data_IF_782537456837
#
_entry.id   IF_782537456837
#
_cell.length_a   1.000
_cell.length_b   1.000
_cell.length_c   1.000
_cell.angle_alpha   90.00
_cell.angle_beta   90.00
_cell.angle_gamma   90.00
#
_symmetry.space_group_name_H-M   'P 1'
#
loop_
_entity.id
_entity.type
_entity.pdbx_description
1 polymer ?
#
# COMPACT_ATOMS: atom_id res chain seq x y z
N UNK A 1 26.19 13.72 6.70
CA UNK A 1 27.14 14.26 5.20
C UNK A 1 27.46 12.80 4.60
N UNK A 2 26.53 12.54 3.38
CA UNK A 2 25.91 11.60 2.42
C UNK A 2 24.73 11.57 1.60
N UNK A 3 25.05 12.54 1.09
CA UNK A 3 23.50 13.26 0.64
C UNK A 3 23.22 13.35 -0.73
N UNK A 4 24.65 12.70 -1.60
CA UNK A 4 24.92 12.47 -2.79
C UNK A 4 24.95 10.85 -3.36
N UNK A 5 24.90 10.14 -2.33
CA UNK A 5 25.00 8.11 -2.82
C UNK A 5 24.20 7.94 -3.34
N UNK A 6 22.86 8.95 -3.55
CA UNK A 6 22.03 8.02 -4.88
C UNK A 6 21.66 9.00 -5.89
N UNK A 7 21.56 8.57 -6.88
CA UNK A 7 20.82 9.54 -8.22
C UNK A 7 19.52 8.96 -8.14
N UNK A 8 18.57 9.62 -7.93
CA UNK A 8 17.20 9.59 -7.82
C UNK A 8 16.13 10.41 -9.43
N UNK A 9 15.83 9.59 -9.93
CA UNK A 9 14.75 10.01 -11.37
C UNK A 9 13.53 9.73 -10.80
N UNK A 10 12.61 10.83 -11.04
CA UNK A 10 10.70 10.53 -11.20
C UNK A 10 10.30 10.71 -12.72
N UNK A 11 10.30 9.34 -13.00
CA UNK A 11 9.64 9.03 -14.82
C UNK A 11 8.21 9.28 -14.74
N UNK A 12 7.71 9.54 -15.72
CA UNK A 12 6.06 9.42 -15.84
C UNK A 12 5.73 7.77 -15.44
N UNK A 13 4.52 8.12 -14.67
CA UNK A 13 3.88 6.33 -14.90
C UNK A 13 3.24 5.95 -16.80
N UNK A 14 3.14 4.31 -17.21
CA UNK A 14 2.42 4.59 -18.63
C UNK A 14 1.17 5.62 -19.05
N UNK A 15 0.24 5.30 -17.82
CA UNK A 15 -0.84 5.98 -17.74
C UNK A 15 -0.68 7.86 -17.01
N UNK A 16 -0.13 8.76 -17.92
CA UNK A 16 0.10 9.85 -17.93
C UNK A 16 -1.50 11.01 -16.71
N UNK A 17 -2.23 9.84 -16.36
CA UNK A 17 -3.48 11.09 -15.80
C UNK A 17 -3.27 11.74 -14.02
N UNK A 18 -1.89 11.21 -13.62
CA UNK A 18 -1.94 11.80 -12.34
C UNK A 18 -0.20 12.11 -12.72
N UNK A 19 -0.35 12.94 -11.24
CA UNK A 19 0.68 14.03 -11.28
C UNK A 19 1.90 12.55 -10.07
N UNK A 20 1.48 11.43 -10.10
CA UNK A 20 2.89 10.63 -9.43
C UNK A 20 3.63 9.84 -10.70
N UNK A 21 5.02 10.02 -9.94
CA UNK A 21 6.07 9.83 -10.80
C UNK A 21 6.40 8.25 -10.34
N UNK A 22 7.43 7.24 -10.93
CA UNK A 22 7.95 6.32 -10.61
C UNK A 22 9.20 6.57 -10.37
N UNK A 23 10.15 6.15 -8.67
CA UNK A 23 11.38 6.41 -8.63
C UNK A 23 12.19 5.42 -9.27
N UNK A 24 12.77 6.06 -9.66
CA UNK A 24 14.26 5.28 -10.12
C UNK A 24 15.05 5.60 -9.38
N UNK A 25 15.96 4.39 -8.87
CA UNK A 25 17.20 4.99 -7.69
C UNK A 25 18.90 4.28 -8.86
N UNK A 26 19.31 4.75 -8.57
CA UNK A 26 20.94 4.65 -9.13
C UNK A 26 21.90 4.72 -7.42
N UNK A 27 21.70 3.64 -6.77
CA UNK A 27 23.64 4.05 -6.25
C UNK A 27 24.59 4.66 -6.44
N UNK A 28 25.33 5.08 -6.13
CA UNK A 28 26.47 5.45 -5.98
C UNK A 28 27.92 5.31 -5.69
N UNK A 29 27.38 4.53 -4.70
CA UNK A 29 28.23 3.70 -3.62
C UNK A 29 28.50 2.31 -3.63
N UNK A 30 27.14 1.77 -4.21
CA UNK A 30 27.21 0.25 -4.45
C UNK A 30 28.39 -0.37 -5.73
N UNK A 31 29.85 -0.49 -5.20
CA UNK A 31 30.71 -0.80 -6.03
C UNK A 31 30.93 -2.64 -6.24
N UNK A 32 30.29 -3.06 -5.33
CA UNK A 32 30.49 -4.56 -5.79
C UNK A 32 28.98 -5.27 -6.49
N UNK A 33 27.79 -4.45 -6.34
CA UNK A 33 26.83 -5.13 -7.19
C UNK A 33 26.06 -3.38 -7.27
N UNK A 34 26.51 -2.62 -8.50
CA UNK A 34 25.89 -1.92 -8.52
C UNK A 34 24.46 -1.79 -9.20
N UNK A 35 23.86 -1.03 -8.71
CA UNK A 35 22.23 -1.14 -9.56
C UNK A 35 22.16 0.27 -10.23
N UNK A 36 21.92 -0.12 -11.17
CA UNK A 36 21.47 1.28 -12.46
C UNK A 36 20.41 1.29 -12.54
N UNK A 37 19.26 2.68 -12.87
CA UNK A 37 18.31 2.83 -13.31
C UNK A 37 17.53 1.68 -12.36
N UNK A 38 17.72 1.42 -11.28
CA UNK A 38 16.85 0.24 -10.38
C UNK A 38 15.56 1.00 -10.00
N UNK A 39 14.44 0.17 -10.62
CA UNK A 39 13.11 0.34 -10.30
C UNK A 39 12.48 0.09 -9.49
N UNK A 40 11.87 0.99 -8.06
CA UNK A 40 11.93 0.55 -6.93
C UNK A 40 10.56 -0.12 -7.10
N UNK A 41 9.78 0.03 -7.91
CA UNK A 41 8.13 0.00 -8.06
C UNK A 41 7.05 0.62 -6.97
N UNK A 42 8.02 2.01 -6.34
CA UNK A 42 7.70 2.82 -5.80
C UNK A 42 6.85 4.05 -6.43
N UNK A 43 5.68 4.88 -6.09
CA UNK A 43 5.77 5.79 -6.63
C UNK A 43 5.33 7.33 -6.06
N UNK A 44 6.04 8.28 -6.24
CA UNK A 44 6.38 9.51 -5.39
C UNK A 44 5.31 11.07 -5.80
N UNK A 45 5.37 11.93 -5.18
CA UNK A 45 5.06 13.48 -6.09
C UNK A 45 5.99 14.00 -5.81
N UNK A 46 6.57 15.09 -6.85
CA UNK A 46 7.40 15.35 -6.90
C UNK A 46 7.28 16.90 -5.23
N UNK A 47 8.39 17.30 -5.13
CA UNK A 47 8.06 18.26 -4.04
C UNK A 47 8.15 19.60 -4.36
N UNK A 48 7.18 20.69 -4.73
CA UNK A 48 7.49 22.15 -5.14
C UNK A 48 8.28 23.10 -4.42
N UNK A 49 8.83 22.67 -3.74
CA UNK A 49 9.58 23.87 -2.27
C UNK A 49 10.66 23.46 -1.87
N UNK A 50 11.58 24.38 -2.13
CA UNK A 50 12.87 24.18 -1.22
C UNK A 50 12.53 24.04 0.60
N UNK A 51 13.42 23.02 0.31
CA UNK A 51 13.34 22.77 2.24
C UNK A 51 14.47 23.59 3.31
N UNK A 52 13.48 24.13 4.24
CA UNK A 52 13.80 25.04 4.99
C UNK A 52 15.18 24.60 5.66
N UNK A 53 15.62 23.96 5.42
CA UNK A 53 16.92 23.62 6.17
C UNK A 53 18.60 24.23 5.16
N UNK A 54 17.93 25.02 3.82
CA UNK A 54 18.78 25.14 3.36
C UNK A 54 19.52 24.33 2.18
N UNK A 55 18.46 23.27 2.33
CA UNK A 55 19.77 22.00 1.39
C UNK A 55 18.91 22.03 -0.03
N UNK A 56 19.56 22.09 -1.08
CA UNK A 56 19.22 22.25 -2.35
C UNK A 56 18.72 21.13 -3.44
N UNK A 57 18.45 20.20 -3.12
CA UNK A 57 17.75 18.74 -3.11
C UNK A 57 16.57 19.06 -3.22
N UNK A 58 16.17 17.95 -4.66
CA UNK A 58 14.88 17.84 -4.94
C UNK A 58 13.94 17.17 -3.95
N UNK A 59 12.73 17.97 -3.29
CA UNK A 59 12.03 17.47 -2.42
C UNK A 59 11.08 16.43 -3.59
N UNK A 60 10.70 15.44 -2.11
CA UNK A 60 9.63 14.41 -2.85
C UNK A 60 8.42 14.31 -1.63
N UNK A 61 7.28 14.15 -2.11
CA UNK A 61 6.24 13.27 -1.05
C UNK A 61 6.01 11.49 -1.54
N UNK A 62 6.55 10.78 -0.87
CA UNK A 62 6.50 9.94 -0.90
C UNK A 62 4.83 9.29 -0.28
N UNK A 63 3.93 9.14 -1.78
CA UNK A 63 2.43 8.80 -1.36
C UNK A 63 1.86 7.51 -1.11
N UNK A 64 2.77 6.54 -2.32
CA UNK A 64 2.21 4.81 -2.78
C UNK A 64 3.57 4.56 -2.47
N UNK A 65 3.50 3.14 -1.71
CA UNK A 65 4.22 2.19 -1.76
C UNK A 65 4.48 1.07 -3.13
N UNK A 66 4.51 -0.04 -2.87
CA UNK A 66 4.64 -1.04 -4.05
C UNK A 66 3.57 -0.77 -5.15
N UNK A 67 3.33 -0.85 -6.10
CA UNK A 67 2.51 -0.84 -7.05
C UNK A 67 1.95 -1.82 -7.29
N UNK A 68 2.07 -2.97 -6.61
CA UNK A 68 1.34 -4.07 -7.22
C UNK A 68 0.62 -4.69 -5.76
N UNK A 69 0.95 -3.80 -5.00
CA UNK A 69 0.19 -4.14 -3.17
C UNK A 69 -1.76 -3.42 -3.31
N UNK A 70 -1.86 -3.10 -4.18
CA UNK A 70 -2.91 -2.40 -4.57
C UNK A 70 -4.73 -3.15 -4.37
N UNK A 71 -5.75 -3.17 -3.82
CA UNK A 71 -6.54 -3.64 -4.41
C UNK A 71 -7.73 -2.56 -5.87
N UNK A 72 -8.01 -3.41 -6.86
CA UNK A 72 -8.88 -2.91 -8.42
C UNK A 72 -10.28 -2.53 -7.69
N UNK A 73 -10.41 -1.06 -7.51
CA UNK A 73 -12.38 -0.81 -7.93
C UNK A 73 -12.40 -0.56 -9.05
N UNK A 74 -13.81 -0.39 -9.05
CA UNK A 74 -14.45 0.16 -10.82
C UNK A 74 -13.32 0.92 -11.21
N UNK A 75 -13.04 0.87 -12.51
CA UNK A 75 -12.89 1.42 -14.00
C UNK A 75 -11.45 1.71 -13.06
N UNK A 76 -10.73 0.65 -12.66
CA UNK A 76 -8.99 0.35 -12.63
C UNK A 76 -8.96 1.39 -11.27
N UNK A 77 -9.80 2.15 -10.44
CA UNK A 77 -9.51 2.46 -9.36
C UNK A 77 -8.12 1.77 -8.66
N UNK A 78 -7.19 2.65 -8.46
CA UNK A 78 -6.19 1.77 -7.35
C UNK A 78 -5.90 2.02 -5.80
N UNK A 79 -6.79 1.11 -4.82
CA UNK A 79 -6.62 0.93 -3.33
C UNK A 79 -5.42 0.98 -2.64
N UNK A 80 -4.38 1.40 -2.12
CA UNK A 80 -3.06 1.16 -1.93
C UNK A 80 -3.09 0.80 0.25
N UNK A 81 -2.49 0.26 0.61
CA UNK A 81 -1.90 -0.49 1.66
C UNK A 81 -2.73 0.68 2.57
N UNK A 82 -2.34 1.59 2.73
CA UNK A 82 -2.10 2.75 3.58
C UNK A 82 -3.27 3.41 4.00
N UNK A 83 -4.00 3.41 2.79
CA UNK A 83 -5.94 2.86 3.15
C UNK A 83 -6.02 2.29 4.00
N UNK A 84 -6.07 0.62 3.99
CA UNK A 84 -6.25 -0.07 4.67
C UNK A 84 -5.43 -0.04 6.27
N UNK A 85 -4.48 0.47 6.22
CA UNK A 85 -3.51 0.46 7.71
C UNK A 85 -4.36 1.28 8.49
N UNK A 86 -4.92 2.70 7.75
CA UNK A 86 -5.36 3.77 8.33
C UNK A 86 -6.67 3.43 8.88
N UNK A 87 -7.14 2.33 8.51
CA UNK A 87 -8.65 1.89 8.77
C UNK A 87 -8.68 0.79 10.12
N UNK A 88 -8.02 0.04 10.08
CA UNK A 88 -7.40 -0.34 11.25
C UNK A 88 -6.78 -0.02 12.77
N UNK A 89 -6.18 1.36 11.92
CA UNK A 89 -5.84 2.04 13.49
C UNK A 89 -6.78 2.09 14.61
N UNK A 90 -6.29 2.16 15.46
CA UNK A 90 -6.79 2.20 17.17
C UNK A 90 -7.55 0.79 17.21
N UNK A 91 -7.40 0.00 16.80
CA UNK A 91 -7.88 -1.61 17.07
C UNK A 91 -7.19 -2.41 17.41
N UNK A 92 -6.40 -2.42 18.62
CA UNK A 92 -5.13 -2.79 19.41
C UNK A 92 -5.80 -4.52 19.76
N UNK A 93 -6.89 -5.03 19.45
CA UNK A 93 -7.26 -6.29 19.78
C UNK A 93 -7.00 -7.25 18.23
N UNK A 94 -6.44 -6.37 17.37
CA UNK A 94 -5.66 -7.43 16.01
C UNK A 94 -4.41 -7.09 16.02
N UNK A 95 -4.00 -8.24 16.13
CA UNK A 95 -2.72 -8.63 15.83
C UNK A 95 -1.85 -8.58 14.42
N UNK A 96 -2.85 -8.82 13.79
CA UNK A 96 -2.11 -8.93 12.21
C UNK A 96 -3.45 -8.96 11.32
N UNK A 97 -3.33 -8.59 9.74
CA UNK A 97 -4.47 -8.81 8.99
C UNK A 97 -4.37 -8.55 7.45
N UNK A 98 -4.39 -9.59 6.82
CA UNK A 98 -4.63 -9.14 5.28
C UNK A 98 -5.66 -8.90 4.46
N UNK A 99 -5.54 -7.67 3.56
CA UNK A 99 -7.04 -8.12 2.53
C UNK A 99 -6.47 -8.77 1.17
N UNK A 100 -7.72 -9.09 0.85
CA UNK A 100 -7.02 -10.01 -0.71
C UNK A 100 -8.65 -9.72 -1.22
N UNK A 101 -7.71 -9.29 -2.86
CA UNK A 101 -9.13 -9.43 -3.56
C UNK A 101 -8.62 -10.58 -4.63
N UNK A 102 -9.58 -11.55 -4.92
CA UNK A 102 -9.58 -11.97 -5.78
C UNK A 102 -10.74 -12.24 -7.26
N UNK A 103 -11.27 -11.51 -7.35
CA UNK A 103 -12.53 -10.92 -8.32
C UNK A 103 -12.96 -9.21 -7.83
N UNK A 104 -13.08 -8.86 -9.08
CA UNK A 104 -13.51 -7.42 -8.99
C UNK A 104 -15.05 -7.27 -7.69
N UNK A 105 -14.85 -6.23 -7.20
CA UNK A 105 -16.41 -6.28 -6.44
C UNK A 105 -15.72 -7.04 -4.71
N UNK A 106 -15.27 -7.92 -5.32
CA UNK A 106 -15.26 -8.80 -3.35
C UNK A 106 -14.15 -8.68 -3.32
N UNK A 107 -14.01 -8.33 -1.57
CA UNK A 107 -12.91 -8.30 -0.53
C UNK A 107 -12.90 -9.42 0.72
N UNK A 108 -11.90 -10.07 0.39
CA UNK A 108 -11.50 -10.70 1.84
C UNK A 108 -10.89 -10.23 2.59
N UNK A 109 -11.12 -9.94 3.89
CA UNK A 109 -9.89 -10.06 5.03
C UNK A 109 -9.69 -10.69 6.06
N UNK A 110 -8.61 -11.61 6.37
CA UNK A 110 -8.27 -12.50 7.61
C UNK A 110 -7.30 -11.25 8.39
N UNK A 111 -8.54 -11.79 9.80
CA UNK A 111 -7.54 -11.34 10.97
C UNK A 111 -6.87 -12.28 11.82
N UNK A 112 -5.96 -11.74 12.04
CA UNK A 112 -5.29 -12.28 13.68
C UNK A 112 -5.65 -11.59 14.49
N UNK A 113 -6.51 -12.41 15.44
CA UNK A 113 -6.85 -11.30 16.96
C UNK A 113 -5.84 -11.86 18.48
N UNK A 114 -6.00 -11.01 19.09
CA UNK A 114 -5.87 -11.13 20.56
C UNK A 114 -6.16 -12.11 21.08
N UNK A 115 -5.94 -13.32 22.14
CA UNK A 115 -6.52 -14.21 22.42
C UNK A 115 -6.75 -13.99 23.97
N UNK A 116 -8.12 -14.53 24.38
CA UNK A 116 -8.77 -14.24 25.91
C UNK A 116 -9.49 -13.57 26.07
N UNK A 117 -10.11 -12.43 25.25
CA UNK A 117 -11.24 -11.35 25.15
C UNK A 117 -11.52 -11.79 23.82
N UNK A 118 -13.35 -11.87 24.49
CA UNK A 118 -14.31 -12.21 23.23
C UNK A 118 -14.89 -10.39 22.46
N UNK A 119 -14.17 -10.65 21.27
CA UNK A 119 -14.59 -9.51 20.07
C UNK A 119 -15.49 -9.31 19.27
N UNK A 120 -16.82 -9.74 20.01
CA UNK A 120 -17.51 -10.39 18.55
C UNK A 120 -18.36 -9.23 18.03
N UNK A 121 -18.59 -8.16 18.94
CA UNK A 121 -19.26 -6.79 19.18
C UNK A 121 -18.17 -5.60 18.65
N UNK A 122 -16.77 -5.47 18.96
CA UNK A 122 -16.03 -5.03 18.18
C UNK A 122 -15.84 -5.51 16.59
N UNK A 123 -16.04 -6.26 16.29
CA UNK A 123 -15.42 -7.01 14.90
C UNK A 123 -16.93 -6.67 14.30
N UNK A 124 -18.27 -6.95 15.01
CA UNK A 124 -19.35 -6.33 14.09
C UNK A 124 -19.25 -4.88 13.70
N UNK A 125 -18.73 -3.83 14.66
CA UNK A 125 -18.73 -2.77 14.39
C UNK A 125 -17.66 -2.51 13.30
N UNK A 126 -16.19 -3.32 13.41
CA UNK A 126 -15.80 -2.71 12.43
C UNK A 126 -16.14 -3.25 11.01
N UNK A 127 -16.80 -4.38 10.91
CA UNK A 127 -17.41 -4.74 9.93
C UNK A 127 -18.43 -3.80 8.63
N UNK A 128 -18.90 -3.57 9.74
CA UNK A 128 -19.93 -2.15 9.36
C UNK A 128 -19.52 -1.44 8.70
N UNK A 129 -18.25 -0.26 9.53
CA UNK A 129 -16.98 0.56 9.12
C UNK A 129 -16.37 0.01 7.71
N UNK A 130 -15.78 -0.90 7.85
CA UNK A 130 -15.27 -1.30 6.63
C UNK A 130 -16.08 -1.55 5.66
N UNK A 131 -16.89 -2.07 5.59
CA UNK A 131 -18.09 -2.16 4.12
C UNK A 131 -18.32 -1.03 4.23
N UNK A 132 -18.67 -0.38 4.59
CA UNK A 132 -19.24 1.09 4.37
C UNK A 132 -17.81 2.34 3.58
N UNK A 133 -16.64 2.09 4.04
CA UNK A 133 -15.03 3.12 3.98
C UNK A 133 -14.39 2.18 2.63
N UNK A 134 -15.07 1.25 3.00
CA UNK A 134 -14.05 0.54 1.45
C UNK A 134 -14.87 0.12 0.00
N UNK A 135 -16.71 0.42 0.77
CA UNK A 135 -17.76 0.91 -0.31
C UNK A 135 -17.46 2.04 -1.11
N UNK A 136 -17.53 3.39 -0.21
CA UNK A 136 -17.75 4.44 -1.04
C UNK A 136 -16.11 4.92 -2.21
N UNK A 137 -15.04 4.04 -1.69
CA UNK A 137 -13.91 3.73 -2.58
C UNK A 137 -13.65 3.01 -3.74
N UNK A 138 -14.66 1.95 -3.80
CA UNK A 138 -14.94 0.80 -4.58
C UNK A 138 -15.56 0.97 -5.48
N UNK A 139 -16.60 2.33 -5.31
CA UNK A 139 -17.97 2.57 -6.27
C UNK A 139 -19.20 2.06 -5.87
N UNK A 140 -19.84 1.43 -4.06
CA UNK A 140 -20.99 1.55 -3.35
C UNK A 140 -21.19 -0.43 -3.80
N UNK A 141 -20.97 -1.05 -4.57
CA UNK A 141 -21.21 -2.48 -4.60
C UNK A 141 -19.91 -3.14 -4.32
N UNK A 142 -19.78 -3.67 -2.80
CA UNK A 142 -18.43 -4.09 -2.40
C UNK A 142 -19.01 -5.37 -1.83
N UNK A 143 -18.59 -6.68 -1.66
CA UNK A 143 -18.80 -7.47 -0.50
C UNK A 143 -17.40 -7.71 0.15
N UNK A 144 -17.75 -7.75 1.54
CA UNK A 144 -16.63 -8.21 2.37
C UNK A 144 -16.18 -9.40 2.80
N UNK A 145 -16.31 -10.19 3.16
CA UNK A 145 -16.08 -10.96 4.04
C UNK A 145 -14.84 -10.85 4.56
N UNK A 146 -15.11 -11.25 6.44
CA UNK A 146 -14.01 -10.76 7.66
C UNK A 146 -14.12 -12.79 8.01
N UNK A 147 -12.90 -13.07 8.15
CA UNK A 147 -12.87 -14.31 8.87
C UNK A 147 -11.77 -13.59 9.97
N UNK A 148 -11.86 -14.73 10.71
CA UNK A 148 -10.60 -14.63 12.22
C UNK A 148 -9.58 -15.79 11.88
N UNK A 149 -8.19 -16.12 11.38
CA UNK A 149 -7.17 -17.06 11.75
C UNK A 149 -6.46 -16.78 12.53
N UNK A 150 -6.01 -18.69 12.91
CA UNK A 150 -4.94 -18.59 13.84
C UNK A 150 -3.79 -17.64 13.43
N UNK A 151 -3.42 -17.47 12.39
CA UNK A 151 -2.22 -16.90 11.75
C UNK A 151 -2.31 -16.51 10.37
N UNK A 152 -1.56 -15.45 10.03
CA UNK A 152 -1.67 -15.09 8.42
C UNK A 152 0.17 -15.17 8.10
N UNK A 153 0.39 -16.06 6.83
CA UNK A 153 1.63 -16.28 6.53
C UNK A 153 2.22 -15.26 6.07
N UNK A 154 3.72 -15.77 6.34
CA UNK A 154 4.52 -14.17 6.11
C UNK A 154 4.96 -14.86 4.42
N UNK A 155 5.70 -13.68 3.67
CA UNK A 155 6.29 -13.91 2.39
C UNK A 155 7.75 -15.07 2.77
N UNK A 156 8.15 -15.45 1.19
CA UNK A 156 9.68 -15.77 1.65
C UNK A 156 10.74 -15.33 2.64
N UNK A 157 10.42 -13.97 2.05
CA UNK A 157 11.23 -12.62 2.91
C UNK A 157 11.37 -12.20 4.13
N UNK A 158 10.04 -12.98 4.50
CA UNK A 158 9.44 -12.70 6.21
C UNK A 158 8.55 -11.47 6.38
N UNK A 159 8.52 -10.88 5.48
CA UNK A 159 7.40 -9.98 5.61
C UNK A 159 5.75 -10.11 5.42
N UNK A 160 5.07 -9.49 6.42
CA UNK A 160 4.02 -9.36 6.31
C UNK A 160 2.94 -8.68 4.93
N UNK A 161 2.91 -9.45 3.82
CA UNK A 161 1.76 -8.65 2.98
C UNK A 161 0.20 -8.27 3.50
N UNK A 162 0.09 -7.18 3.66
CA UNK A 162 -1.14 -6.71 4.20
C UNK A 162 -2.26 -6.66 3.25
N UNK A 163 -1.51 -6.53 1.74
CA UNK A 163 -2.91 -6.51 0.93
C UNK A 163 -2.47 -7.38 -0.60
N UNK A 164 -3.17 -7.81 -1.19
CA UNK A 164 -3.18 -8.81 -1.94
C UNK A 164 -4.13 -8.91 -3.24
N UNK A 165 -3.82 -8.69 -4.21
CA UNK A 165 -5.02 -8.52 -5.33
C UNK A 165 -4.41 -9.10 -6.53
N UNK A 166 -5.32 -10.31 -7.26
CA UNK A 166 -5.08 -10.87 -8.23
C UNK A 166 -5.79 -10.54 -9.52
N UNK A 167 -6.60 -9.55 -8.73
CA UNK A 167 -7.13 -8.86 -10.42
C UNK A 167 -5.90 -7.96 -11.10
N UNK A 168 -6.41 -8.23 -12.01
CA UNK A 168 -5.51 -7.69 -13.40
C UNK A 168 -6.45 -6.53 -13.82
N UNK A 169 -6.07 -5.44 -14.09
CA UNK A 169 -6.23 -4.33 -14.66
C UNK A 169 -6.51 -4.86 -16.16
N UNK A 170 -7.86 -4.54 -16.54
CA UNK A 170 -8.16 -4.71 -17.80
C UNK A 170 -7.48 -3.59 -18.98
N UNK A 171 -6.31 -3.92 -19.87
CA UNK A 171 -5.47 -3.68 -20.82
C UNK A 171 -6.55 -2.63 -21.60
#
# INVERSE_FOLDING_TARGET
MFIDMNHVELLNTDNDATDLKKVIVTPLHAYYQPLIRYDLNDLALPGNKSCPCGRGYPLMQMRIGRLNDCLIGKKGLRIYPSFFVHLLDGEKWIRNYQFRQRTEGVVELDLEIESGEDHQEALSRLHERLLRKIGERMGNRVELAVSCVDQITRTTSGKYRHVISEVQEAR
#
